data_IF_562624632719
#
_entry.id   IF_562624632719
#
_cell.length_a   1.000
_cell.length_b   1.000
_cell.length_c   1.000
_cell.angle_alpha   90.00
_cell.angle_beta   90.00
_cell.angle_gamma   90.00
#
_symmetry.space_group_name_H-M   'P 1'
#
loop_
_entity.id
_entity.type
_entity.pdbx_description
1 polymer ?
#
# COMPACT_ATOMS: atom_id res chain seq x y z
N UNK A 1 -4.68 13.01 -1.21
CA UNK A 1 -5.44 11.87 -1.59
C UNK A 1 -4.88 10.43 -0.60
N UNK A 2 -5.77 9.55 -0.15
CA UNK A 2 -5.40 8.24 0.64
C UNK A 2 -5.78 7.13 -0.20
N UNK A 3 -5.02 6.25 -0.36
CA UNK A 3 -4.88 4.46 -1.58
C UNK A 3 -4.66 3.83 -0.87
N UNK A 4 -5.30 2.74 -0.46
CA UNK A 4 -5.00 1.37 0.04
C UNK A 4 -4.19 0.73 -1.53
N UNK A 5 -2.94 -0.32 -0.93
CA UNK A 5 -1.93 -0.85 -1.89
C UNK A 5 -2.32 -2.14 -1.53
N UNK A 6 -2.61 -3.44 -2.14
CA UNK A 6 -2.60 -4.44 -1.34
C UNK A 6 -1.76 -5.43 -2.80
N UNK A 7 -0.85 -6.76 -2.26
CA UNK A 7 0.11 -7.01 -3.50
C UNK A 7 -0.25 -8.39 -3.08
N UNK A 8 0.37 -9.41 -3.95
CA UNK A 8 0.55 -10.94 -3.57
C UNK A 8 1.52 -10.95 -4.34
N UNK A 9 3.01 -11.62 -3.38
CA UNK A 9 4.16 -11.97 -4.64
C UNK A 9 3.79 -13.63 -5.08
N UNK A 10 3.92 -13.88 -5.52
CA UNK A 10 3.83 -15.15 -6.00
C UNK A 10 5.24 -15.96 -5.82
N UNK A 11 5.44 -17.38 -5.88
CA UNK A 11 6.70 -17.83 -5.64
C UNK A 11 6.91 -18.07 -6.99
N UNK A 12 8.27 -18.19 -7.63
CA UNK A 12 9.15 -17.81 -6.32
C UNK A 12 9.46 -16.55 -5.91
N UNK A 13 8.75 -15.29 -6.56
CA UNK A 13 9.22 -13.78 -6.29
C UNK A 13 8.71 -13.82 -5.15
N UNK A 14 8.56 -14.24 -3.91
CA UNK A 14 8.12 -13.96 -2.54
C UNK A 14 9.27 -14.28 -1.84
N UNK A 15 10.74 -13.74 -2.08
CA UNK A 15 11.41 -13.98 -1.15
C UNK A 15 11.34 -12.49 -0.35
N UNK A 16 12.11 -12.56 0.79
CA UNK A 16 12.41 -11.36 1.68
C UNK A 16 13.62 -10.39 0.78
N UNK A 17 13.65 -10.08 -0.22
CA UNK A 17 14.56 -9.59 -0.54
C UNK A 17 13.11 -8.40 -1.97
N UNK A 18 12.52 -9.48 -2.10
CA UNK A 18 11.23 -9.36 -3.16
C UNK A 18 10.56 -8.02 -2.51
N UNK A 19 10.18 -8.76 -1.19
CA UNK A 19 9.07 -8.12 0.02
C UNK A 19 9.89 -6.49 0.62
N UNK A 20 11.28 -6.57 0.36
CA UNK A 20 11.82 -5.57 0.45
C UNK A 20 12.11 -3.99 -0.25
N UNK A 21 11.86 -4.86 -1.84
CA UNK A 21 11.67 -4.05 -2.71
C UNK A 21 10.60 -3.32 -2.68
N UNK A 22 9.39 -3.94 -3.15
CA UNK A 22 8.42 -3.03 -3.12
C UNK A 22 7.78 -2.17 -1.73
N UNK A 23 8.63 -2.41 -0.52
CA UNK A 23 8.39 -1.84 0.79
C UNK A 23 8.94 -0.75 0.54
N UNK A 24 10.44 -0.54 0.18
CA UNK A 24 11.43 0.23 -0.11
C UNK A 24 10.42 1.51 -1.07
N UNK A 25 10.23 0.82 -2.22
CA UNK A 25 9.58 1.82 -2.91
C UNK A 25 8.07 2.43 -2.05
N UNK A 26 7.65 1.70 -1.66
CA UNK A 26 5.96 2.53 -1.25
C UNK A 26 6.40 3.41 -0.18
N UNK A 27 7.56 3.52 0.76
CA UNK A 27 7.93 4.02 1.47
C UNK A 27 8.66 5.29 1.01
N UNK A 28 8.59 5.68 -0.34
CA UNK A 28 9.11 6.66 -1.28
C UNK A 28 7.88 7.99 -1.25
N UNK A 29 6.51 7.43 -1.27
CA UNK A 29 5.20 8.27 -0.85
C UNK A 29 5.40 9.08 0.22
N UNK A 30 4.99 10.15 0.11
CA UNK A 30 5.19 11.41 0.99
C UNK A 30 4.56 10.79 2.36
N UNK A 31 3.52 10.30 2.59
CA UNK A 31 2.58 9.70 3.66
C UNK A 31 2.68 7.92 3.54
N UNK A 32 2.69 6.81 4.24
CA UNK A 32 2.34 5.71 4.35
C UNK A 32 2.27 5.34 5.77
N UNK A 33 1.76 4.04 5.35
CA UNK A 33 1.51 3.45 7.27
C UNK A 33 0.97 2.04 6.45
N UNK A 34 2.16 0.97 7.25
CA UNK A 34 1.98 -0.62 7.00
C UNK A 34 0.88 -1.13 7.29
N UNK A 35 -0.09 -1.25 7.01
CA UNK A 35 -1.34 -1.97 7.94
C UNK A 35 -1.41 -3.30 7.55
N UNK A 36 -1.29 -4.37 7.43
CA UNK A 36 -0.96 -5.59 7.26
C UNK A 36 0.39 -5.94 6.17
N UNK A 37 0.90 -7.37 6.71
CA UNK A 37 1.76 -8.00 6.00
C UNK A 37 2.04 -7.28 4.45
N UNK A 38 0.99 -7.27 3.75
CA UNK A 38 0.89 -7.14 2.13
C UNK A 38 -0.16 -5.44 1.29
N UNK A 39 -0.33 -5.27 2.85
CA UNK A 39 -1.39 -4.23 2.94
C UNK A 39 -1.33 -3.28 3.30
N UNK A 40 -1.04 -1.89 2.26
CA UNK A 40 -0.62 -0.26 2.70
C UNK A 40 -1.34 0.46 2.47
N UNK A 41 -1.36 1.63 3.60
CA UNK A 41 -2.52 2.94 2.75
C UNK A 41 -1.35 4.35 2.66
N UNK A 42 -0.97 4.64 1.37
CA UNK A 42 -0.40 5.93 0.99
C UNK A 42 -0.91 7.58 0.46
N UNK A 43 -0.60 8.26 1.04
CA UNK A 43 -0.60 9.40 0.52
C UNK A 43 -0.31 9.52 -0.28
N UNK A 44 -0.68 9.85 -1.85
CA UNK A 44 -0.57 10.72 -2.69
C UNK A 44 -1.43 11.65 -3.61
N UNK A 45 -0.93 12.58 -4.05
CA UNK A 45 -1.60 13.27 -5.03
C UNK A 45 -1.72 13.14 -6.73
N UNK A 46 -1.21 11.76 -6.64
CA UNK A 46 -1.50 10.97 -8.59
C UNK A 46 -2.82 10.45 -8.01
N UNK A 47 -3.05 9.59 -9.40
CA UNK A 47 -4.60 8.65 -9.42
C UNK A 47 -3.90 7.40 -9.14
N UNK A 48 -4.78 6.45 -9.09
CA UNK A 48 -4.30 4.71 -8.69
C UNK A 48 -3.95 4.13 -9.93
N UNK A 49 -3.96 4.22 -11.00
CA UNK A 49 -3.53 4.26 -12.54
C UNK A 49 -1.88 4.58 -11.84
N UNK A 50 -1.87 5.73 -12.11
CA UNK A 50 -0.31 6.05 -11.98
C UNK A 50 0.40 5.68 -10.94
N UNK A 51 -0.27 5.14 -9.66
CA UNK A 51 0.57 4.79 -8.44
C UNK A 51 0.77 3.17 -8.93
N UNK A 52 -0.36 2.29 -9.45
CA UNK A 52 -0.37 1.18 -9.38
C UNK A 52 0.89 0.60 -10.72
N UNK A 53 1.25 1.46 -11.65
CA UNK A 53 2.66 1.95 -12.77
C UNK A 53 3.55 1.89 -11.73
N UNK A 54 4.16 2.99 -11.39
CA UNK A 54 5.17 2.80 -10.33
C UNK A 54 5.22 2.14 -9.63
N UNK A 55 4.60 1.35 -8.88
CA UNK A 55 4.37 0.22 -7.90
C UNK A 55 4.92 -0.72 -8.55
N UNK A 56 4.21 -1.52 -9.93
CA UNK A 56 4.75 -2.37 -11.34
C UNK A 56 5.77 -3.03 -11.33
N UNK A 57 6.37 -1.25 -11.40
CA UNK A 57 7.59 -1.44 -11.67
C UNK A 57 9.03 -2.27 -10.88
N UNK A 58 8.33 -2.44 -9.75
CA UNK A 58 9.15 -3.39 -8.76
C UNK A 58 8.69 -4.57 -8.45
N UNK A 59 7.98 -4.67 -9.03
CA UNK A 59 7.25 -6.54 -8.88
C UNK A 59 7.23 -7.07 -10.25
N UNK A 60 7.24 -8.58 -10.33
CA UNK A 60 6.95 -9.44 -11.50
C UNK A 60 5.95 -9.92 -12.29
N UNK A 61 6.08 -9.86 -13.28
CA UNK A 61 4.21 -9.92 -14.11
C UNK A 61 3.82 -10.70 -13.68
N UNK A 62 3.64 -11.76 -12.98
CA UNK A 62 2.94 -12.82 -12.38
C UNK A 62 2.47 -12.20 -11.13
N UNK A 63 2.61 -11.43 -10.18
CA UNK A 63 2.66 -10.54 -9.09
C UNK A 63 1.16 -9.97 -9.35
N UNK A 64 0.22 -10.23 -8.24
CA UNK A 64 -0.56 -9.35 -8.25
C UNK A 64 -0.83 -8.36 -7.62
N UNK A 65 -1.14 -6.94 -7.91
CA UNK A 65 -1.28 -5.77 -7.69
C UNK A 65 -2.60 -5.16 -7.09
N UNK A 66 -3.58 -4.32 -6.22
CA UNK A 66 -4.15 -3.70 -6.17
C UNK A 66 -3.91 -2.61 -5.68
N UNK A 67 -4.74 -1.37 -6.55
CA UNK A 67 -4.30 0.14 -5.72
C UNK A 67 -5.87 0.72 -5.84
N UNK A 68 -6.48 1.17 -4.62
CA UNK A 68 -7.59 1.87 -4.90
C UNK A 68 -7.76 2.87 -4.23
N UNK A 69 -8.59 4.15 -4.31
CA UNK A 69 -8.53 5.37 -3.18
C UNK A 69 -9.47 4.79 -2.37
N UNK A 70 -8.96 5.43 -1.15
CA UNK A 70 -9.64 4.99 0.40
C UNK A 70 -10.62 6.56 0.62
N UNK A 71 -11.87 6.11 0.75
CA UNK A 71 -12.57 7.45 1.29
C UNK A 71 -12.71 7.34 2.88
N UNK A 72 -13.66 8.56 3.07
CA UNK A 72 -13.28 8.69 4.66
C UNK A 72 -14.07 7.61 5.48
N UNK A 73 -15.48 6.68 4.85
CA UNK A 73 -16.07 6.20 4.61
C UNK A 73 -15.19 4.50 5.34
N UNK A 74 -14.95 4.10 6.14
CA UNK A 74 -13.91 3.25 6.46
C UNK A 74 -14.19 2.46 7.78
N UNK A 75 -14.23 0.76 8.23
CA UNK A 75 -14.28 0.88 9.58
C UNK A 75 -12.96 -0.28 9.74
N UNK A 76 -12.47 -0.24 11.11
CA UNK A 76 -11.52 -1.83 11.45
C UNK A 76 -11.93 -2.27 12.60
N UNK A 77 -11.17 -3.52 12.77
CA UNK A 77 -11.17 -3.84 14.11
C UNK A 77 -10.13 -4.54 14.68
N UNK A 78 -9.17 -4.43 15.71
CA UNK A 78 -8.20 -4.91 16.38
C UNK A 78 -7.25 -4.35 15.15
N UNK A 79 -7.53 -2.92 14.77
CA UNK A 79 -6.32 -2.25 13.87
C UNK A 79 -5.35 -1.47 15.10
N UNK A 80 -5.64 -1.33 16.19
CA UNK A 80 -4.55 -0.96 17.40
C UNK A 80 -4.59 0.67 16.83
N UNK A 81 -4.20 1.57 18.23
CA UNK A 81 -4.22 2.83 18.30
C UNK A 81 -3.38 3.94 17.40
N UNK A 82 -1.84 2.61 16.79
CA UNK A 82 -1.40 3.63 16.55
C UNK A 82 -1.69 3.70 14.81
N UNK A 83 -1.98 2.28 14.26
CA UNK A 83 -2.74 2.15 12.60
C UNK A 83 -3.93 3.22 12.83
N UNK A 84 -4.77 2.94 13.80
CA UNK A 84 -6.20 3.53 13.86
C UNK A 84 -5.76 5.32 13.47
N UNK A 85 -5.11 5.33 14.50
CA UNK A 85 -4.41 6.83 14.44
C UNK A 85 -4.25 7.67 13.60
N UNK A 86 -3.24 7.35 12.91
CA UNK A 86 -2.94 7.49 11.47
C UNK A 86 -3.90 7.98 10.67
N UNK A 87 -4.87 6.65 10.56
CA UNK A 87 -5.97 6.82 9.35
C UNK A 87 -6.88 8.14 9.77
N UNK A 88 -7.37 8.04 11.19
CA UNK A 88 -7.83 9.03 11.41
C UNK A 88 -7.13 10.07 11.44
N UNK A 89 -6.16 10.86 11.22
CA UNK A 89 -5.69 12.22 11.12
C UNK A 89 -5.73 12.23 9.71
N UNK A 90 -5.82 11.50 8.46
CA UNK A 90 -5.84 11.91 7.21
C UNK A 90 -7.21 12.65 6.80
N UNK A 91 -6.68 13.66 5.52
CA UNK A 91 -7.91 14.00 4.89
C UNK A 91 -8.08 12.84 4.07
N UNK A 92 -9.70 12.75 3.71
CA UNK A 92 -9.46 11.29 2.34
C UNK A 92 -10.54 12.19 1.09
#
# INVERSE_FOLDING_TARGET
MIFIVAYDLKSPNDTEEDYKRVMDFIKTYSGWYHLEKSVWVIKSDEGASEIRDAIRANIYSDDVLFVGRLSGNWASFNLGSERGGWLKRQEF
#
